data_IF_818787268526
#
_entry.id   IF_818787268526
#
_cell.length_a   1.000
_cell.length_b   1.000
_cell.length_c   1.000
_cell.angle_alpha   90.00
_cell.angle_beta   90.00
_cell.angle_gamma   90.00
#
_symmetry.space_group_name_H-M   'P 1'
#
loop_
_entity.id
_entity.type
_entity.pdbx_description
1 polymer ?
#
# COMPACT_ATOMS: atom_id res chain seq x y z
N UNK A 1 -1.11 7.01 29.17
CA UNK A 1 -0.66 7.27 27.67
C UNK A 1 -1.11 6.60 26.42
N UNK A 2 -2.31 6.72 26.63
CA UNK A 2 -3.55 5.81 25.19
C UNK A 2 -4.38 7.02 24.94
N UNK A 3 -4.31 8.21 24.58
CA UNK A 3 -4.66 9.03 23.80
C UNK A 3 -4.12 9.16 22.63
N UNK A 4 -3.11 8.81 22.57
CA UNK A 4 -2.48 9.42 21.16
C UNK A 4 -3.03 8.32 19.38
N UNK A 5 -2.83 6.51 20.34
CA UNK A 5 -3.13 5.79 19.29
C UNK A 5 -4.44 5.76 18.45
N UNK A 6 -5.54 6.28 18.80
CA UNK A 6 -7.05 6.17 18.16
C UNK A 6 -7.10 7.13 16.95
N UNK A 7 -5.94 8.16 16.64
CA UNK A 7 -6.18 8.78 15.62
C UNK A 7 -4.95 8.13 14.43
N UNK A 8 -4.79 7.09 14.61
CA UNK A 8 -3.84 6.93 13.63
C UNK A 8 -5.03 5.61 12.89
N UNK A 9 -6.39 5.13 13.15
CA UNK A 9 -6.65 4.56 12.29
C UNK A 9 -7.97 5.62 11.76
N UNK A 10 -7.97 6.83 12.07
CA UNK A 10 -8.22 7.73 10.76
C UNK A 10 -7.35 7.69 9.50
N UNK A 11 -6.40 7.39 9.68
CA UNK A 11 -5.43 7.80 9.07
C UNK A 11 -4.81 6.45 7.98
N UNK A 12 -5.22 5.80 8.52
CA UNK A 12 -4.94 4.25 7.80
C UNK A 12 -5.95 3.53 6.74
N UNK A 13 -7.31 4.53 7.33
CA UNK A 13 -8.63 4.25 6.12
C UNK A 13 -8.41 4.88 5.04
N UNK A 14 -8.35 4.87 4.08
CA UNK A 14 -8.45 5.28 2.38
C UNK A 14 -9.88 6.24 3.30
N UNK A 15 -9.51 7.71 2.83
CA UNK A 15 -10.51 8.17 2.83
C UNK A 15 -11.79 8.26 1.94
N UNK A 16 -12.34 7.95 2.80
CA UNK A 16 -14.00 7.87 1.61
C UNK A 16 -14.56 9.03 0.59
N UNK A 17 -14.23 10.22 1.33
CA UNK A 17 -14.83 11.51 0.57
C UNK A 17 -13.66 11.69 -0.18
N UNK A 18 -13.85 12.34 -0.98
CA UNK A 18 -14.03 12.72 -2.36
C UNK A 18 -12.99 13.69 -2.41
N UNK A 19 -13.02 14.82 -1.53
CA UNK A 19 -12.61 16.07 -0.93
C UNK A 19 -11.05 16.10 -0.37
N UNK A 20 -11.13 15.06 0.64
CA UNK A 20 -9.64 14.30 1.27
C UNK A 20 -8.80 13.66 0.42
N UNK A 21 -9.37 12.52 -0.70
CA UNK A 21 -8.63 11.97 -1.82
C UNK A 21 -7.60 13.38 -2.52
N UNK A 22 -8.91 14.12 -2.95
CA UNK A 22 -8.48 15.60 -3.59
C UNK A 22 -7.19 15.91 -2.96
N UNK A 23 -7.30 16.61 -1.35
CA UNK A 23 -6.01 17.41 -0.90
C UNK A 23 -5.09 16.29 -0.75
N UNK A 24 -5.27 14.97 -0.42
CA UNK A 24 -3.92 13.91 -0.67
C UNK A 24 -3.50 14.38 -2.23
N UNK A 25 -3.68 14.13 -3.14
CA UNK A 25 -3.03 14.27 -4.35
C UNK A 25 -2.93 15.11 -5.05
N UNK A 26 -3.46 16.56 -3.94
CA UNK A 26 -2.64 17.88 -4.13
C UNK A 26 -1.37 17.75 -3.69
N UNK A 27 -1.51 16.93 -2.48
CA UNK A 27 -0.36 17.33 -1.57
C UNK A 27 0.83 16.53 -2.05
N UNK A 28 0.28 15.51 -3.12
CA UNK A 28 1.45 14.56 -3.93
C UNK A 28 1.72 15.32 -4.98
N UNK A 29 1.11 16.22 -5.77
CA UNK A 29 1.66 17.24 -6.43
C UNK A 29 2.54 18.18 -6.34
N UNK A 30 2.74 18.44 -5.16
CA UNK A 30 3.17 19.62 -4.60
C UNK A 30 5.48 19.34 -4.16
N UNK A 31 5.29 17.86 -4.07
CA UNK A 31 6.39 17.38 -3.39
C UNK A 31 6.27 16.15 -4.34
N UNK A 32 6.32 15.55 -5.51
CA UNK A 32 6.80 14.63 -6.10
C UNK A 32 7.96 13.52 -6.09
N UNK A 33 9.09 14.68 -5.80
CA UNK A 33 10.59 13.78 -5.41
C UNK A 33 10.40 13.33 -3.88
N UNK A 34 9.84 13.61 -3.17
CA UNK A 34 9.44 13.13 -1.73
C UNK A 34 8.82 11.88 -1.46
N UNK A 35 7.30 11.78 -2.45
CA UNK A 35 6.70 10.88 -2.85
C UNK A 35 7.42 9.78 -3.51
N UNK A 36 8.11 10.09 -4.34
CA UNK A 36 9.23 9.11 -5.03
C UNK A 36 10.10 8.35 -4.06
N UNK A 37 10.61 9.08 -3.46
CA UNK A 37 11.15 8.26 -2.29
C UNK A 37 10.78 7.80 -1.03
N UNK A 38 9.40 8.12 -0.86
CA UNK A 38 8.42 7.40 -0.04
C UNK A 38 7.79 5.97 -0.46
N UNK A 39 7.72 6.27 -1.41
CA UNK A 39 7.29 4.97 -2.09
C UNK A 39 8.67 3.45 -2.37
N UNK A 40 9.17 4.23 -3.09
CA UNK A 40 10.92 3.49 -3.09
C UNK A 40 10.93 2.70 -1.65
N UNK A 41 11.24 3.23 -0.35
CA UNK A 41 11.43 3.33 0.93
C UNK A 41 9.60 1.80 1.15
N UNK A 42 8.56 2.47 0.51
CA UNK A 42 7.45 1.03 0.72
C UNK A 42 7.74 0.05 -0.18
N UNK A 43 8.07 0.07 -1.41
CA UNK A 43 8.53 -1.07 -2.11
C UNK A 43 9.96 -2.04 -1.81
N UNK A 44 10.81 -1.03 -0.59
CA UNK A 44 11.99 -1.74 0.02
C UNK A 44 11.03 -2.80 1.05
N UNK A 45 10.93 -2.24 1.69
CA UNK A 45 9.76 -2.20 3.30
C UNK A 45 9.31 -3.69 2.96
N UNK A 46 8.28 -3.87 1.78
CA UNK A 46 7.68 -4.95 1.27
C UNK A 46 8.45 -6.02 0.96
N UNK A 47 9.11 -5.93 0.07
CA UNK A 47 10.27 -7.13 -0.75
C UNK A 47 10.99 -7.38 0.54
N UNK A 48 11.56 -6.64 1.48
CA UNK A 48 12.20 -7.26 2.96
C UNK A 48 11.36 -8.10 3.95
N UNK A 49 10.30 -7.79 3.99
CA UNK A 49 9.33 -8.56 4.80
C UNK A 49 8.38 -9.61 4.53
N UNK A 50 8.01 -9.46 2.73
CA UNK A 50 7.39 -10.38 2.17
C UNK A 50 8.36 -11.74 2.34
N UNK A 51 7.26 -13.23 2.07
CA UNK A 51 8.53 -14.11 1.63
C UNK A 51 9.24 -14.27 0.58
N UNK A 52 10.62 -14.77 -0.17
CA UNK A 52 10.38 -15.12 -1.07
C UNK A 52 9.78 -15.93 -1.93
N UNK A 53 8.77 -16.56 -1.88
CA UNK A 53 7.97 -17.25 -3.27
C UNK A 53 6.81 -16.40 -3.23
N UNK A 54 6.24 -15.24 -2.51
CA UNK A 54 5.42 -14.06 -2.27
C UNK A 54 6.27 -13.14 -3.73
N UNK A 55 7.55 -12.91 -3.11
CA UNK A 55 8.52 -11.80 -3.75
C UNK A 55 8.05 -12.03 -5.34
N UNK A 56 8.91 -13.42 -5.50
CA UNK A 56 8.68 -14.17 -6.85
C UNK A 56 8.08 -13.54 -7.99
N UNK A 57 6.78 -13.82 -7.61
CA UNK A 57 5.21 -13.76 -7.94
C UNK A 57 4.85 -12.18 -8.33
N UNK A 58 5.26 -11.08 -7.29
CA UNK A 58 4.99 -9.89 -7.29
C UNK A 58 5.69 -8.91 -7.74
N UNK A 59 7.14 -9.58 -8.04
CA UNK A 59 8.20 -8.60 -8.73
C UNK A 59 8.14 -7.75 -9.90
N UNK A 60 7.56 -7.12 -10.58
CA UNK A 60 6.99 -6.10 -11.30
C UNK A 60 8.28 -4.64 -11.34
N UNK A 61 9.00 -4.36 -12.94
CA UNK A 61 9.95 -3.53 -13.15
C UNK A 61 9.22 -1.96 -13.17
N UNK A 62 9.67 -0.99 -11.84
CA UNK A 62 9.10 0.18 -12.35
C UNK A 62 7.85 0.10 -11.20
N UNK A 63 7.52 -1.14 -10.86
CA UNK A 63 6.23 -0.63 -10.09
C UNK A 63 6.06 0.37 -9.20
N UNK A 64 4.67 0.48 -8.26
CA UNK A 64 4.57 1.58 -7.61
C UNK A 64 4.21 0.65 -6.29
N UNK A 65 4.65 1.13 -5.15
CA UNK A 65 4.30 0.48 -3.66
C UNK A 65 2.75 -0.25 -3.44
N UNK A 66 1.45 0.99 -3.95
CA UNK A 66 -0.18 0.82 -3.80
C UNK A 66 -0.10 -0.52 -5.45
N UNK A 67 0.79 -0.49 -6.21
CA UNK A 67 0.62 -1.71 -7.22
C UNK A 67 0.80 -2.89 -6.64
N UNK A 68 1.71 -2.96 -6.17
CA UNK A 68 2.63 -3.99 -5.12
C UNK A 68 1.81 -4.87 -4.53
N UNK A 69 1.23 -3.39 -3.28
CA UNK A 69 0.31 -4.18 -2.22
C UNK A 69 -1.20 -4.65 -2.86
N UNK A 70 -1.69 -4.11 -3.72
CA UNK A 70 -2.88 -4.77 -4.71
C UNK A 70 -2.96 -6.26 -4.92
N UNK A 71 -1.32 -5.98 -5.75
CA UNK A 71 -1.34 -8.07 -6.05
C UNK A 71 -1.49 -8.47 -4.98
N UNK A 72 -0.30 -8.12 -3.99
CA UNK A 72 -0.04 -8.80 -2.83
C UNK A 72 -1.85 -9.11 -2.21
N UNK A 73 -2.74 -8.65 -1.74
CA UNK A 73 -4.17 -8.39 -1.16
C UNK A 73 -4.72 -9.71 -2.09
N UNK A 74 -4.49 -9.41 -3.82
CA UNK A 74 -5.12 -10.15 -4.46
C UNK A 74 -4.91 -11.56 -4.63
N UNK A 75 -3.66 -11.62 -4.23
CA UNK A 75 -2.53 -13.30 -4.22
C UNK A 75 -3.49 -13.90 -2.99
N UNK A 76 -3.61 -12.91 -1.94
CA UNK A 76 -4.14 -13.81 -0.11
C UNK A 76 -6.27 -13.76 -0.97
N UNK A 77 -6.70 -12.92 -1.16
CA UNK A 77 -8.05 -12.92 -1.50
C UNK A 77 -8.44 -14.13 -3.08
N UNK A 78 -7.80 -14.36 -3.78
CA UNK A 78 -8.00 -15.09 -4.87
C UNK A 78 -8.17 -17.08 -3.86
N UNK A 79 -7.43 -16.58 -2.86
CA UNK A 79 -7.67 -17.89 -1.77
C UNK A 79 -8.91 -18.63 -1.69
N UNK A 80 -9.44 -18.00 -2.21
CA UNK A 80 -11.33 -17.94 -1.68
C UNK A 80 -11.54 -19.17 -2.52
N UNK A 81 -11.20 -18.82 -4.19
CA UNK A 81 -11.65 -20.20 -5.20
C UNK A 81 -10.96 -21.50 -5.32
N UNK A 82 -9.89 -21.46 -3.63
CA UNK A 82 -9.44 -22.71 -3.82
C UNK A 82 -10.04 -23.84 -2.41
N UNK A 83 -11.16 -22.87 -1.78
CA UNK A 83 -12.06 -23.47 -1.14
C UNK A 83 -12.83 -24.17 -1.58
N UNK A 84 -13.22 -24.08 -2.69
CA UNK A 84 -14.70 -24.78 -3.39
C UNK A 84 -14.06 -26.30 -3.75
N UNK A 85 -14.07 -27.33 -2.61
CA UNK A 85 -14.06 -28.61 -2.76
C UNK A 85 -14.72 -29.30 -1.49
#
# INVERSE_FOLDING_TARGET
VQARVHNVLDHIICPTDEEEKQKIAQTKANDPNLWNRLDAVALQWMYATVAQDILSSILVINDTAESCWKRIAAMFQDNKHSRAV
#
